data_IF_081382772533
#
_entry.id   IF_081382772533
#
_cell.length_a   1.000
_cell.length_b   1.000
_cell.length_c   1.000
_cell.angle_alpha   90.00
_cell.angle_beta   90.00
_cell.angle_gamma   90.00
#
_symmetry.space_group_name_H-M   'P 1'
#
loop_
_entity.id
_entity.type
_entity.pdbx_description
1 polymer ?
#
# COMPACT_ATOMS: atom_id res chain seq x y z
N UNK A 1 -30.69 3.63 -33.93
CA UNK A 1 -32.39 3.72 -33.49
C UNK A 1 -31.93 5.28 -33.67
N UNK A 2 -33.39 5.69 -33.97
CA UNK A 2 -33.65 7.53 -33.48
C UNK A 2 -33.79 7.63 -32.28
N UNK A 3 -33.25 9.40 -31.75
CA UNK A 3 -33.29 9.47 -30.41
C UNK A 3 -34.95 9.41 -29.35
N UNK A 4 -35.60 9.85 -30.71
CA UNK A 4 -37.27 9.14 -30.17
C UNK A 4 -37.46 7.99 -29.55
N UNK A 5 -37.36 6.62 -30.50
CA UNK A 5 -37.13 5.70 -30.16
C UNK A 5 -36.24 4.97 -28.48
N UNK A 6 -35.43 5.65 -28.26
CA UNK A 6 -34.89 5.45 -27.45
C UNK A 6 -35.31 6.10 -26.27
N UNK A 7 -35.89 7.20 -25.97
CA UNK A 7 -37.14 7.97 -25.06
C UNK A 7 -38.40 7.00 -24.82
N UNK A 8 -39.15 6.34 -25.31
CA UNK A 8 -40.29 5.52 -25.43
C UNK A 8 -39.42 4.51 -25.05
N UNK A 9 -38.56 3.46 -24.76
CA UNK A 9 -38.04 2.47 -24.60
C UNK A 9 -37.66 2.48 -22.87
N UNK A 10 -38.91 1.02 -22.39
CA UNK A 10 -38.81 0.45 -21.05
C UNK A 10 -37.50 0.36 -20.74
N UNK A 11 -37.36 0.55 -18.90
CA UNK A 11 -35.79 0.28 -18.64
C UNK A 11 -35.67 -1.09 -18.44
N UNK A 12 -36.25 -2.01 -18.44
CA UNK A 12 -35.86 -3.57 -19.08
C UNK A 12 -35.39 -3.90 -20.35
N UNK A 13 -36.50 -3.10 -21.19
CA UNK A 13 -35.86 -3.45 -22.82
C UNK A 13 -34.47 -2.57 -23.18
N UNK A 14 -34.17 -1.27 -22.41
CA UNK A 14 -33.25 -0.22 -22.54
C UNK A 14 -31.55 -1.32 -21.91
N UNK A 15 -32.09 -1.70 -20.77
CA UNK A 15 -30.69 -2.52 -19.79
C UNK A 15 -30.91 -3.74 -21.01
N UNK A 16 -31.59 -4.57 -21.23
CA UNK A 16 -31.09 -5.99 -22.40
C UNK A 16 -30.07 -5.19 -23.83
N UNK A 17 -31.11 -4.09 -24.22
CA UNK A 17 -29.85 -3.28 -25.73
C UNK A 17 -28.68 -3.21 -25.17
N UNK A 18 -28.55 -2.70 -24.01
CA UNK A 18 -27.24 -2.16 -23.46
C UNK A 18 -26.18 -3.25 -23.29
N UNK A 19 -27.07 -4.51 -22.57
CA UNK A 19 -26.17 -5.66 -21.94
C UNK A 19 -25.73 -6.22 -23.65
N UNK A 20 -27.06 -6.53 -24.87
CA UNK A 20 -26.08 -6.92 -25.85
C UNK A 20 -25.07 -6.38 -26.48
N UNK A 21 -25.35 -4.81 -26.45
CA UNK A 21 -24.15 -3.86 -26.91
C UNK A 21 -22.84 -3.96 -26.66
N UNK A 22 -22.53 -4.10 -25.09
CA UNK A 22 -21.50 -4.75 -24.63
C UNK A 22 -20.91 -5.83 -25.06
N UNK A 23 -21.81 -7.05 -25.16
CA UNK A 23 -21.07 -8.12 -25.27
C UNK A 23 -20.47 -8.08 -26.90
N UNK A 24 -21.32 -7.46 -27.64
CA UNK A 24 -20.79 -7.03 -28.95
C UNK A 24 -19.48 -6.62 -29.61
N UNK A 25 -19.13 -5.54 -28.62
CA UNK A 25 -18.71 -4.25 -28.40
C UNK A 25 -16.99 -5.19 -27.77
N UNK A 26 -17.85 -6.18 -26.69
CA UNK A 26 -16.41 -7.12 -26.68
C UNK A 26 -15.83 -8.28 -27.39
N UNK A 27 -17.24 -8.68 -27.87
CA UNK A 27 -16.74 -9.25 -28.90
C UNK A 27 -15.53 -9.62 -29.80
N UNK A 28 -16.23 -8.01 -30.53
CA UNK A 28 -15.29 -6.98 -31.26
C UNK A 28 -14.21 -6.35 -31.14
N UNK A 29 -13.77 -6.48 -29.84
CA UNK A 29 -12.80 -5.96 -29.13
C UNK A 29 -11.60 -7.30 -29.48
N UNK A 30 -12.10 -8.24 -28.98
CA UNK A 30 -11.52 -9.37 -28.88
C UNK A 30 -11.10 -10.08 -30.08
N UNK A 31 -11.49 -9.75 -30.71
CA UNK A 31 -11.44 -10.09 -32.88
C UNK A 31 -10.27 -8.91 -33.24
N UNK A 32 -10.45 -7.71 -33.01
CA UNK A 32 -9.24 -6.83 -33.10
C UNK A 32 -7.97 -7.23 -32.46
N UNK A 33 -7.85 -7.35 -31.39
CA UNK A 33 -6.94 -7.88 -30.49
C UNK A 33 -6.13 -9.19 -30.81
N UNK A 34 -6.76 -10.12 -31.45
CA UNK A 34 -6.54 -10.99 -32.24
C UNK A 34 -6.04 -10.91 -33.46
N UNK A 35 -6.33 -9.69 -34.45
CA UNK A 35 -6.21 -9.57 -35.90
C UNK A 35 -5.05 -8.30 -35.33
N UNK A 36 -4.52 -7.69 -34.43
CA UNK A 36 -3.79 -6.45 -34.29
C UNK A 36 -2.29 -6.99 -33.83
N UNK A 37 -2.29 -7.89 -33.67
CA UNK A 37 -0.88 -8.46 -33.29
C UNK A 37 0.54 -8.37 -34.12
N UNK A 38 -0.40 -8.72 -35.50
CA UNK A 38 1.11 -8.61 -36.89
C UNK A 38 0.27 -7.78 -37.48
N UNK A 39 1.11 -6.68 -38.21
CA UNK A 39 0.41 -5.37 -39.45
C UNK A 39 -0.15 -4.25 -38.67
N UNK A 40 0.25 -3.34 -37.67
CA UNK A 40 0.52 -2.21 -37.49
C UNK A 40 2.26 -2.03 -37.79
N UNK A 41 2.37 -2.11 -39.15
CA UNK A 41 4.11 -1.27 -39.05
C UNK A 41 3.34 0.09 -39.00
N UNK A 42 4.32 0.90 -38.52
CA UNK A 42 3.80 2.44 -38.46
C UNK A 42 4.07 2.65 -40.11
N UNK A 43 2.61 3.50 -41.07
CA UNK A 43 3.19 3.82 -42.20
C UNK A 43 3.91 5.28 -41.54
N UNK A 44 4.93 5.72 -41.47
CA UNK A 44 5.78 6.90 -40.86
C UNK A 44 5.30 7.87 -41.70
N UNK A 45 4.39 8.33 -41.29
CA UNK A 45 4.47 10.03 -42.15
C UNK A 45 5.02 11.17 -41.39
N UNK A 46 6.51 10.31 -41.14
CA UNK A 46 6.95 11.70 -40.43
C UNK A 46 6.83 11.87 -38.95
N UNK A 47 5.82 11.33 -38.12
CA UNK A 47 5.57 11.22 -36.83
C UNK A 47 6.68 10.14 -35.84
N UNK A 48 7.87 10.58 -35.06
CA UNK A 48 8.44 10.26 -34.19
C UNK A 48 7.63 9.69 -32.78
N UNK A 49 7.69 8.39 -32.54
CA UNK A 49 7.28 7.72 -31.41
C UNK A 49 8.33 9.32 -30.42
N UNK A 50 7.05 9.52 -29.32
CA UNK A 50 8.09 10.02 -28.01
C UNK A 50 9.06 8.99 -27.84
N UNK A 51 10.28 9.13 -27.54
CA UNK A 51 10.63 7.66 -26.69
C UNK A 51 11.62 8.64 -25.70
N UNK A 52 11.75 8.30 -23.96
CA UNK A 52 12.09 8.78 -23.27
C UNK A 52 14.05 7.95 -22.66
N UNK A 53 14.18 7.04 -23.43
CA UNK A 53 15.28 6.15 -23.35
C UNK A 53 15.38 5.42 -22.05
N UNK A 54 16.55 5.45 -21.24
CA UNK A 54 16.81 4.75 -19.91
C UNK A 54 16.94 5.61 -18.61
N UNK A 55 15.94 5.20 -17.61
CA UNK A 55 16.41 5.63 -16.61
C UNK A 55 17.48 5.75 -15.96
N UNK A 56 18.11 6.04 -16.37
CA UNK A 56 20.16 6.38 -15.69
C UNK A 56 20.18 7.62 -15.22
N UNK A 57 19.30 8.74 -15.23
CA UNK A 57 19.55 9.99 -14.46
C UNK A 57 19.45 9.51 -12.99
N UNK A 58 20.59 10.05 -11.94
CA UNK A 58 20.58 9.52 -10.65
C UNK A 58 20.87 11.12 -9.59
N UNK A 59 20.04 11.08 -8.98
CA UNK A 59 19.81 12.28 -8.01
C UNK A 59 21.21 12.02 -7.12
N UNK A 60 21.82 13.25 -7.26
CA UNK A 60 23.26 13.52 -6.33
C UNK A 60 23.15 13.22 -4.94
N UNK A 61 21.75 13.82 -4.16
CA UNK A 61 21.86 13.67 -2.89
C UNK A 61 21.56 11.94 -2.38
N UNK A 62 20.97 11.40 -3.14
CA UNK A 62 20.03 10.00 -2.71
C UNK A 62 20.34 8.98 -3.31
N UNK A 63 20.71 9.13 -4.87
CA UNK A 63 21.03 7.91 -5.90
C UNK A 63 19.87 7.19 -6.48
N UNK A 64 18.67 7.98 -6.32
CA UNK A 64 17.58 7.98 -7.08
C UNK A 64 17.52 8.10 -8.38
N UNK A 65 16.65 6.97 -9.27
CA UNK A 65 16.73 6.99 -10.25
C UNK A 65 15.45 7.70 -11.16
N UNK A 66 16.11 8.39 -12.41
CA UNK A 66 15.03 9.19 -13.07
C UNK A 66 15.14 9.14 -14.74
N UNK A 67 13.89 9.55 -15.21
CA UNK A 67 13.91 9.75 -17.00
C UNK A 67 14.21 11.35 -16.81
N UNK A 68 15.01 11.66 -17.96
CA UNK A 68 15.53 13.05 -17.92
C UNK A 68 14.32 13.84 -18.29
N UNK A 69 13.47 13.39 -18.39
CA UNK A 69 11.72 14.47 -18.59
C UNK A 69 11.33 14.63 -16.88
N UNK A 70 11.78 14.16 -16.11
CA UNK A 70 11.25 14.08 -14.73
C UNK A 70 12.44 15.01 -14.12
N UNK A 71 13.50 15.78 -14.48
CA UNK A 71 13.82 16.50 -13.77
C UNK A 71 12.76 17.78 -13.45
N UNK A 72 13.66 18.63 -12.45
CA UNK A 72 12.76 20.09 -12.07
C UNK A 72 13.02 21.25 -13.45
N UNK A 73 11.36 22.10 -13.52
CA UNK A 73 11.18 22.58 -14.78
C UNK A 73 12.43 22.90 -15.01
N UNK A 74 13.17 24.20 -13.76
CA UNK A 74 13.88 25.08 -13.79
C UNK A 74 15.47 24.23 -14.36
N UNK A 75 15.51 23.14 -13.82
CA UNK A 75 17.01 22.54 -13.75
C UNK A 75 17.66 22.11 -15.58
N UNK A 76 19.16 22.55 -15.99
CA UNK A 76 19.40 22.33 -16.82
C UNK A 76 19.55 20.82 -17.14
N UNK A 77 19.34 20.61 -18.65
CA UNK A 77 19.94 18.87 -19.28
C UNK A 77 21.12 18.35 -18.67
N UNK A 78 22.03 19.42 -18.82
CA UNK A 78 23.45 18.88 -18.67
C UNK A 78 23.83 18.39 -17.15
N UNK A 79 22.97 18.95 -16.14
CA UNK A 79 23.12 18.42 -14.56
C UNK A 79 21.67 18.67 -14.11
N UNK A 80 20.51 18.03 -14.34
CA UNK A 80 19.10 17.40 -14.31
C UNK A 80 19.17 17.48 -12.61
N UNK A 81 18.33 18.03 -11.90
CA UNK A 81 17.48 18.22 -10.68
C UNK A 81 16.72 17.34 -10.60
N UNK A 82 16.14 16.91 -9.27
CA UNK A 82 14.94 16.10 -8.77
C UNK A 82 14.70 16.72 -7.70
N UNK A 83 13.79 17.17 -7.41
CA UNK A 83 12.90 17.40 -6.47
C UNK A 83 11.96 16.16 -5.64
N UNK A 84 11.65 15.59 -6.56
CA UNK A 84 10.58 14.33 -5.87
C UNK A 84 11.09 13.14 -4.76
N UNK A 85 12.57 12.76 -4.72
CA UNK A 85 13.04 11.76 -4.36
C UNK A 85 13.04 12.58 -2.78
N UNK A 86 14.13 13.48 -2.54
CA UNK A 86 14.63 13.68 -1.64
C UNK A 86 14.67 15.07 -0.98
N UNK A 87 14.10 15.52 -2.05
CA UNK A 87 13.72 17.21 -2.17
C UNK A 87 14.99 18.02 -1.73
N UNK A 88 16.20 18.00 -2.88
CA UNK A 88 17.37 18.40 -2.87
C UNK A 88 17.88 17.73 -1.73
N UNK A 89 18.19 17.01 -1.46
CA UNK A 89 18.70 16.47 -0.26
C UNK A 89 18.54 17.06 1.31
N UNK A 90 17.03 17.85 1.37
CA UNK A 90 16.50 18.03 2.26
C UNK A 90 15.66 17.10 3.59
N UNK A 91 15.45 15.67 2.52
CA UNK A 91 15.42 14.91 3.43
C UNK A 91 16.20 13.70 3.30
N UNK A 92 16.83 13.03 4.59
CA UNK A 92 17.90 12.28 4.82
C UNK A 92 16.79 10.57 4.90
N UNK A 93 16.91 10.20 3.95
CA UNK A 93 16.04 9.02 4.16
C UNK A 93 16.98 8.27 4.43
N UNK A 94 16.40 7.02 5.49
CA UNK A 94 17.51 5.92 6.14
C UNK A 94 17.85 4.46 4.68
N UNK A 95 19.00 4.24 4.86
CA UNK A 95 18.80 2.86 3.68
C UNK A 95 18.19 2.11 4.24
N UNK A 96 17.66 1.39 3.79
CA UNK A 96 16.80 0.08 4.06
C UNK A 96 18.03 -0.79 3.86
N UNK A 97 17.93 -2.17 5.51
CA UNK A 97 19.19 -2.83 4.90
C UNK A 97 18.42 -4.24 3.88
N UNK A 98 19.67 -4.43 3.73
CA UNK A 98 19.54 -5.81 2.76
C UNK A 98 18.82 -6.93 3.28
N UNK A 99 17.51 -7.48 2.54
CA UNK A 99 17.15 -8.63 3.56
C UNK A 99 18.27 -10.06 3.68
N UNK A 100 18.06 -10.80 4.26
CA UNK A 100 18.99 -11.77 4.97
C UNK A 100 18.98 -12.79 3.00
N UNK A 101 20.20 -13.49 3.43
CA UNK A 101 20.67 -14.17 1.65
C UNK A 101 19.45 -15.56 1.21
N UNK A 102 18.63 -16.06 2.38
CA UNK A 102 17.54 -16.94 1.63
C UNK A 102 16.59 -15.94 1.53
N UNK A 103 16.05 -15.22 2.15
CA UNK A 103 14.72 -14.06 1.44
C UNK A 103 15.32 -13.49 0.14
N UNK A 104 16.61 -13.05 -0.22
CA UNK A 104 16.99 -12.29 -1.17
C UNK A 104 17.16 -13.38 -1.98
N UNK A 105 17.29 -14.39 -2.03
CA UNK A 105 17.45 -15.64 -3.09
C UNK A 105 15.70 -16.07 -3.79
N UNK A 106 15.30 -16.45 -2.59
CA UNK A 106 13.93 -16.33 -3.02
C UNK A 106 13.24 -14.97 -3.80
N UNK A 107 13.67 -13.84 -3.64
CA UNK A 107 13.04 -12.67 -4.26
C UNK A 107 13.85 -12.44 -5.39
N UNK A 108 14.89 -13.29 -5.89
CA UNK A 108 15.61 -13.42 -7.01
C UNK A 108 15.73 -14.55 -7.49
N UNK A 109 15.58 -15.29 -7.31
CA UNK A 109 15.96 -16.99 -8.35
C UNK A 109 14.83 -16.94 -8.78
N UNK A 110 14.79 -18.04 -10.44
CA UNK A 110 13.92 -18.71 -10.99
C UNK A 110 13.92 -19.98 -11.06
N UNK A 111 14.40 -20.19 -9.72
CA UNK A 111 13.71 -21.40 -9.36
C UNK A 111 12.24 -21.89 -8.99
N UNK A 112 11.60 -23.42 -9.01
CA UNK A 112 10.35 -23.29 -8.73
C UNK A 112 10.22 -23.43 -7.65
N UNK A 113 10.52 -23.28 -6.66
CA UNK A 113 10.68 -22.93 -4.65
C UNK A 113 10.24 -21.57 -4.89
N UNK A 114 10.75 -20.44 -5.70
CA UNK A 114 10.71 -19.25 -5.58
C UNK A 114 9.72 -18.76 -6.28
N UNK A 115 9.56 -19.75 -7.58
CA UNK A 115 8.44 -18.97 -7.76
C UNK A 115 7.07 -19.49 -6.98
N UNK A 116 7.06 -20.47 -6.63
CA UNK A 116 5.83 -20.92 -5.94
C UNK A 116 5.95 -20.21 -4.64
N UNK A 117 6.91 -20.07 -3.95
CA UNK A 117 7.07 -18.77 -2.80
C UNK A 117 6.59 -17.26 -3.64
N UNK A 118 7.06 -16.83 -4.18
CA UNK A 118 6.07 -15.44 -5.20
C UNK A 118 4.72 -15.27 -5.19
N UNK A 119 4.30 -16.78 -5.71
CA UNK A 119 2.82 -17.21 -5.74
C UNK A 119 1.90 -16.79 -4.64
N UNK A 120 2.74 -16.80 -3.49
CA UNK A 120 2.21 -17.00 -1.90
C UNK A 120 2.56 -16.27 -0.94
N UNK A 121 3.39 -15.48 -1.43
CA UNK A 121 4.27 -14.18 -0.29
C UNK A 121 3.42 -13.63 0.43
N UNK A 122 1.87 -13.22 0.01
CA UNK A 122 1.53 -12.56 0.69
C UNK A 122 0.69 -13.62 1.88
N UNK A 123 0.53 -15.17 1.76
CA UNK A 123 0.12 -16.26 2.54
C UNK A 123 1.21 -16.46 3.58
N UNK A 124 2.83 -16.47 3.18
CA UNK A 124 3.89 -16.81 3.76
C UNK A 124 4.03 -15.37 4.84
N UNK A 125 3.85 -14.19 4.36
CA UNK A 125 3.77 -12.85 5.25
C UNK A 125 2.85 -12.68 6.38
N UNK A 126 1.19 -13.48 6.26
CA UNK A 126 0.14 -13.41 6.76
C UNK A 126 0.41 -14.64 7.78
N UNK A 127 1.01 -15.53 7.62
CA UNK A 127 1.12 -16.62 8.74
C UNK A 127 2.38 -16.06 9.33
N UNK A 128 3.32 -15.40 9.04
CA UNK A 128 4.40 -15.02 10.51
C UNK A 128 4.32 -13.34 10.75
N UNK A 129 3.15 -12.91 10.29
CA UNK A 129 2.89 -12.10 11.02
C UNK A 129 2.86 -11.96 12.17
N UNK A 130 3.47 -10.83 13.12
CA UNK A 130 3.14 -10.55 14.96
C UNK A 130 1.70 -10.06 14.94
N UNK A 131 1.41 -9.41 14.20
CA UNK A 131 0.11 -8.77 14.68
C UNK A 131 -1.46 -8.70 13.11
N UNK A 132 -2.41 -8.79 13.65
CA UNK A 132 -3.50 -9.23 12.64
C UNK A 132 -3.81 -7.95 12.14
N UNK A 133 -4.39 -7.99 11.10
CA UNK A 133 -5.05 -6.93 10.14
C UNK A 133 -6.21 -6.92 10.20
N UNK A 134 -6.91 -5.84 10.95
CA UNK A 134 -8.58 -5.51 10.46
C UNK A 134 -8.74 -4.49 9.61
N UNK A 135 -10.01 -4.71 9.15
CA UNK A 135 -10.59 -3.55 8.28
C UNK A 135 -12.54 -4.21 8.50
N UNK A 136 -13.30 -3.17 8.33
CA UNK A 136 -14.70 -3.51 8.22
C UNK A 136 -14.89 -3.48 6.64
N UNK A 137 -15.39 -4.51 6.30
CA UNK A 137 -15.44 -4.71 4.84
C UNK A 137 -16.78 -5.30 4.25
N UNK A 138 -17.00 -4.81 3.27
CA UNK A 138 -18.47 -4.48 2.75
C UNK A 138 -18.00 -5.02 1.07
N UNK A 139 -18.37 -6.81 0.91
CA UNK A 139 -18.53 -7.13 0.11
C UNK A 139 -19.15 -6.85 -1.00
N UNK A 140 -19.14 -5.98 -2.25
CA UNK A 140 -20.11 -5.97 -3.51
C UNK A 140 -20.55 -7.46 -3.95
N UNK A 141 -21.87 -7.77 -4.22
CA UNK A 141 -22.46 -8.48 -4.95
C UNK A 141 -22.40 -8.25 -5.89
N UNK A 142 -21.77 -8.89 -7.35
CA UNK A 142 -21.75 -8.20 -8.95
C UNK A 142 -20.71 -9.52 -9.92
N UNK A 143 -21.22 -9.88 -10.69
CA UNK A 143 -20.75 -10.58 -11.69
C UNK A 143 -20.05 -9.94 -12.18
N UNK A 144 -18.42 -9.85 -11.88
CA UNK A 144 -17.32 -9.18 -12.45
C UNK A 144 -16.09 -9.02 -11.57
N UNK A 145 -14.89 -8.38 -11.63
CA UNK A 145 -13.71 -8.40 -10.38
C UNK A 145 -14.20 -8.53 -8.91
N UNK A 146 -13.92 -9.01 -8.61
CA UNK A 146 -14.31 -9.47 -6.96
C UNK A 146 -13.69 -7.91 -6.16
N UNK A 147 -15.21 -7.36 -5.99
CA UNK A 147 -14.60 -5.41 -5.47
C UNK A 147 -15.49 -5.96 -3.76
N UNK A 148 -14.69 -5.33 -2.76
CA UNK A 148 -15.09 -5.27 -1.73
C UNK A 148 -14.60 -3.88 -1.46
N UNK A 149 -15.37 -3.61 -0.27
CA UNK A 149 -15.03 -1.85 -0.13
C UNK A 149 -14.30 -1.91 1.45
N UNK A 150 -13.86 -1.32 1.60
CA UNK A 150 -13.29 -0.82 3.22
C UNK A 150 -13.72 -0.08 3.86
N UNK A 151 -14.81 0.21 4.98
CA UNK A 151 -15.27 1.22 5.69
C UNK A 151 -14.61 1.89 6.62
N UNK A 152 -14.41 3.18 7.33
CA UNK A 152 -13.49 3.16 8.12
C UNK A 152 -11.95 3.25 7.70
N UNK A 153 -11.50 2.95 8.75
CA UNK A 153 -10.18 2.53 8.64
C UNK A 153 -9.09 0.89 9.04
N UNK A 154 -8.62 0.48 8.16
CA UNK A 154 -7.45 -0.17 8.14
C UNK A 154 -6.62 -0.09 9.58
N UNK A 155 -6.43 -1.06 10.14
CA UNK A 155 -5.77 -1.28 11.95
C UNK A 155 -5.34 -2.55 12.07
N UNK A 156 -4.08 -2.62 12.73
CA UNK A 156 -3.14 -3.87 13.10
C UNK A 156 -3.59 -3.94 14.81
N UNK A 157 -4.02 -4.89 15.06
CA UNK A 157 -4.26 -5.29 16.52
C UNK A 157 -3.02 -6.21 16.68
N UNK A 158 -2.71 -6.30 18.11
CA UNK A 158 -1.58 -7.19 18.86
C UNK A 158 -2.84 -7.25 20.18
N UNK A 159 -2.53 -8.34 20.39
CA UNK A 159 -3.00 -9.02 21.05
C UNK A 159 -1.89 -9.63 22.92
N UNK A 160 -2.15 -10.53 24.02
CA UNK A 160 -1.69 -11.14 24.70
C UNK A 160 -0.43 -11.31 24.50
N UNK A 161 0.48 -11.26 24.99
CA UNK A 161 1.46 -12.58 24.89
C UNK A 161 1.58 -14.16 24.72
N UNK A 162 0.42 -14.43 25.79
CA UNK A 162 -0.14 -16.28 25.78
C UNK A 162 -1.31 -16.00 25.51
N UNK A 163 -1.94 -17.01 24.71
CA UNK A 163 -3.79 -17.59 24.63
C UNK A 163 -4.64 -17.77 25.74
N UNK A 164 -5.66 -17.24 26.03
CA UNK A 164 -6.65 -17.44 26.91
C UNK A 164 -6.81 -19.30 26.91
N UNK A 165 -7.08 -19.62 28.22
CA UNK A 165 -7.38 -20.97 28.10
C UNK A 165 -8.44 -21.46 27.47
N UNK A 166 -7.74 -22.77 26.52
CA UNK A 166 -8.42 -22.90 25.93
C UNK A 166 -8.82 -22.43 24.25
N UNK A 167 -8.39 -21.45 24.34
CA UNK A 167 -8.13 -20.88 23.09
C UNK A 167 -6.79 -21.01 21.60
N UNK A 168 -6.60 -21.30 20.71
CA UNK A 168 -5.62 -21.81 19.80
C UNK A 168 -4.54 -20.42 19.47
N UNK A 169 -3.34 -20.78 20.40
CA UNK A 169 -2.27 -19.13 19.59
C UNK A 169 -2.39 -18.75 17.93
N UNK A 170 -2.79 -17.40 18.14
CA UNK A 170 -2.44 -16.46 16.90
C UNK A 170 -1.52 -15.25 17.30
N UNK A 171 -1.05 -15.39 15.72
CA UNK A 171 0.16 -14.23 15.28
C UNK A 171 1.51 -14.10 16.16
N UNK A 172 1.72 -13.24 17.66
CA UNK A 172 2.97 -13.20 18.49
C UNK A 172 2.42 -14.09 19.02
N UNK A 173 1.62 -14.83 19.55
CA UNK A 173 1.57 -15.87 20.33
C UNK A 173 2.53 -17.49 19.83
N UNK A 174 2.40 -17.07 18.61
CA UNK A 174 2.86 -18.76 17.68
C UNK A 174 4.30 -18.41 17.96
N UNK A 175 4.75 -17.80 18.18
CA UNK A 175 6.57 -17.24 19.04
C UNK A 175 6.44 -18.16 20.10
N UNK A 176 5.36 -17.85 21.21
CA UNK A 176 5.45 -18.49 22.63
C UNK A 176 5.16 -19.38 22.88
N UNK A 177 3.72 -20.15 21.92
CA UNK A 177 3.05 -20.81 23.04
C UNK A 177 3.10 -22.50 22.65
N UNK A 178 3.96 -22.58 21.64
CA UNK A 178 4.09 -23.91 21.47
C UNK A 178 5.78 -23.92 20.22
N UNK A 179 6.61 -24.59 20.67
CA UNK A 179 7.98 -24.25 19.50
C UNK A 179 7.95 -25.47 18.87
N UNK A 180 7.52 -26.70 19.14
CA UNK A 180 7.19 -27.51 18.73
C UNK A 180 6.28 -27.90 17.51
N UNK A 181 5.47 -27.57 18.19
CA UNK A 181 4.41 -27.61 16.72
C UNK A 181 4.20 -26.29 15.85
N UNK A 182 5.11 -25.31 16.04
CA UNK A 182 4.50 -24.33 15.44
C UNK A 182 4.09 -23.87 13.77
N UNK A 183 4.64 -25.27 13.46
CA UNK A 183 5.11 -24.92 11.53
C UNK A 183 2.99 -26.09 11.63
N UNK A 184 2.75 -26.93 12.71
CA UNK A 184 1.53 -27.73 12.34
C UNK A 184 0.26 -26.57 12.54
N UNK A 185 0.26 -25.89 13.25
CA UNK A 185 -0.59 -24.17 14.05
C UNK A 185 -0.61 -23.56 12.73
N UNK A 186 0.36 -23.17 12.73
CA UNK A 186 0.69 -22.29 11.36
C UNK A 186 -0.01 -22.85 10.08
N UNK A 187 0.52 -24.19 9.78
CA UNK A 187 -0.15 -25.06 8.49
C UNK A 187 -2.21 -25.05 8.68
N UNK A 188 -2.43 -25.65 10.32
CA UNK A 188 -3.44 -25.71 10.11
C UNK A 188 -4.57 -24.31 9.94
N UNK A 189 -3.78 -23.01 10.44
CA UNK A 189 -4.52 -21.75 9.78
C UNK A 189 -4.32 -21.33 8.85
N UNK A 190 -3.50 -21.44 7.51
CA UNK A 190 -3.00 -21.86 6.13
C UNK A 190 -2.65 -22.66 5.71
N UNK A 191 -3.55 -23.65 4.81
CA UNK A 191 -3.38 -24.69 4.38
C UNK A 191 -2.98 -24.64 2.82
N UNK A 192 -1.74 -25.46 2.71
CA UNK A 192 -1.58 -25.75 1.47
C UNK A 192 0.12 -25.02 1.25
N UNK A 193 1.10 -24.07 2.64
CA UNK A 193 2.24 -23.70 2.26
C UNK A 193 3.21 -24.73 2.20
N UNK A 194 4.80 -24.12 1.46
CA UNK A 194 5.28 -25.14 1.31
C UNK A 194 6.18 -25.10 2.94
N UNK A 195 6.26 -26.38 3.73
CA UNK A 195 6.60 -26.18 4.71
C UNK A 195 8.08 -25.77 4.73
N UNK A 196 9.00 -26.90 3.68
CA UNK A 196 10.81 -26.24 3.93
C UNK A 196 11.07 -24.86 3.76
N UNK A 197 10.05 -24.12 2.70
CA UNK A 197 10.55 -22.56 2.73
C UNK A 197 9.87 -21.76 3.86
N UNK A 198 8.79 -22.54 4.69
CA UNK A 198 8.25 -21.58 5.88
C UNK A 198 9.26 -22.00 7.26
N UNK A 199 9.62 -22.84 6.95
CA UNK A 199 10.94 -23.33 8.45
C UNK A 199 11.97 -22.35 7.97
N UNK A 200 12.18 -22.53 6.93
CA UNK A 200 13.66 -21.48 6.85
C UNK A 200 13.45 -20.57 6.53
N UNK A 201 12.41 -19.62 6.51
CA UNK A 201 11.91 -18.74 6.71
C UNK A 201 12.07 -18.14 8.49
N UNK A 202 11.47 -19.03 9.06
CA UNK A 202 11.47 -18.73 10.75
C UNK A 202 12.50 -19.12 11.00
N UNK A 203 13.47 -20.00 10.74
CA UNK A 203 14.79 -20.28 11.28
C UNK A 203 15.26 -18.79 10.75
N UNK A 204 15.67 -18.40 10.13
CA UNK A 204 16.22 -17.07 9.52
C UNK A 204 15.33 -15.56 9.96
N UNK A 205 14.54 -15.55 10.74
CA UNK A 205 14.00 -14.30 11.11
C UNK A 205 14.44 -14.73 12.55
N UNK A 206 14.70 -15.70 13.32
CA UNK A 206 14.69 -16.03 14.83
C UNK A 206 16.06 -15.46 14.92
N UNK A 207 17.38 -15.93 13.34
CA UNK A 207 18.48 -15.05 13.58
C UNK A 207 18.43 -13.63 13.18
N UNK A 208 17.70 -12.97 12.50
CA UNK A 208 18.01 -11.52 12.40
C UNK A 208 16.55 -10.48 12.93
N UNK A 209 15.53 -11.08 13.18
CA UNK A 209 14.43 -10.27 13.64
C UNK A 209 14.44 -10.04 15.29
N UNK A 210 14.55 -8.89 15.41
CA UNK A 210 14.92 -8.15 16.91
C UNK A 210 13.16 -8.48 17.75
N UNK A 211 12.27 -8.37 16.89
CA UNK A 211 10.69 -8.46 17.63
C UNK A 211 10.88 -10.21 18.13
N UNK A 212 10.92 -11.13 17.21
CA UNK A 212 10.87 -12.25 17.15
C UNK A 212 11.72 -12.94 18.00
N UNK A 213 12.94 -12.36 18.41
CA UNK A 213 14.24 -12.81 19.10
C UNK A 213 13.42 -12.56 20.55
N UNK A 214 12.72 -10.93 21.26
CA UNK A 214 12.01 -10.66 21.95
C UNK A 214 10.78 -11.79 22.37
N UNK A 215 10.43 -12.35 21.35
CA UNK A 215 9.26 -13.19 21.35
C UNK A 215 10.16 -14.38 22.20
N UNK A 216 10.73 -15.04 21.30
CA UNK A 216 11.59 -15.76 22.24
C UNK A 216 12.19 -16.27 23.19
N UNK A 217 12.91 -15.30 23.58
CA UNK A 217 13.39 -14.91 24.60
C UNK A 217 12.21 -14.76 26.25
N UNK A 218 11.17 -14.26 25.51
CA UNK A 218 9.43 -14.39 26.84
C UNK A 218 9.72 -15.83 26.76
N UNK A 219 9.19 -16.77 25.16
CA UNK A 219 9.34 -18.32 25.46
C UNK A 219 10.06 -18.94 26.61
N UNK A 220 11.29 -18.62 26.53
CA UNK A 220 12.51 -19.10 27.39
C UNK A 220 12.13 -19.12 28.81
N UNK A 221 11.90 -17.65 29.56
CA UNK A 221 11.68 -17.42 30.56
C UNK A 221 10.45 -17.82 30.73
N UNK A 222 9.31 -18.27 30.15
CA UNK A 222 8.06 -18.95 30.31
C UNK A 222 8.51 -20.19 31.00
N UNK A 223 9.55 -20.89 29.67
CA UNK A 223 9.73 -22.49 30.12
C UNK A 223 10.89 -22.48 31.22
N UNK A 224 11.67 -22.17 31.85
CA UNK A 224 12.12 -21.67 33.02
C UNK A 224 11.43 -21.72 33.92
N UNK A 225 10.30 -21.21 33.73
CA UNK A 225 9.32 -21.22 35.23
C UNK A 225 9.63 -19.56 36.11
N UNK A 226 10.26 -18.75 35.76
CA UNK A 226 10.60 -17.81 35.68
C UNK A 226 9.35 -16.50 36.81
N UNK A 227 9.70 -16.50 38.31
CA UNK A 227 8.57 -16.10 39.10
C UNK A 227 8.22 -14.53 38.45
N UNK A 228 6.92 -14.57 38.81
CA UNK A 228 6.52 -13.28 38.45
C UNK A 228 5.75 -13.18 37.12
N UNK A 229 5.13 -11.79 36.60
CA UNK A 229 4.51 -11.69 35.47
C UNK A 229 5.39 -10.89 34.54
N UNK A 230 5.47 -11.13 33.58
CA UNK A 230 5.87 -11.10 32.61
C UNK A 230 5.95 -9.52 31.40
N UNK A 231 6.45 -8.65 31.57
CA UNK A 231 5.84 -7.85 30.66
C UNK A 231 7.07 -7.47 29.47
N UNK A 232 6.71 -7.23 27.84
CA UNK A 232 7.20 -6.79 27.28
C UNK A 232 6.82 -5.00 26.56
N UNK A 233 7.57 -4.06 26.58
CA UNK A 233 7.38 -2.67 26.29
C UNK A 233 8.07 -2.70 24.64
N UNK A 234 7.15 -2.24 23.55
CA UNK A 234 7.96 -2.60 22.40
C UNK A 234 7.76 -0.87 22.56
N UNK A 235 8.79 -0.36 22.44
CA UNK A 235 9.03 1.51 21.98
C UNK A 235 8.76 2.08 21.00
N UNK A 236 8.26 2.98 20.94
CA UNK A 236 7.41 3.88 19.82
C UNK A 236 8.35 5.17 19.83
N UNK A 237 9.11 5.25 21.11
CA UNK A 237 10.14 6.69 20.44
C UNK A 237 11.65 5.87 20.35
N UNK A 238 12.06 5.64 18.92
CA UNK A 238 13.54 5.48 18.53
C UNK A 238 14.61 6.02 18.24
N UNK A 239 14.15 7.51 19.08
CA UNK A 239 14.88 8.61 18.53
C UNK A 239 16.80 7.88 19.07
N UNK A 240 17.75 6.99 18.35
CA UNK A 240 19.17 7.15 18.65
C UNK A 240 19.58 6.96 17.18
N UNK A 241 20.25 8.96 17.27
CA UNK A 241 21.26 8.85 16.12
C UNK A 241 20.96 8.17 14.47
N UNK A 242 20.50 8.63 13.64
CA UNK A 242 20.42 8.35 11.88
C UNK A 242 21.54 8.33 11.48
N UNK A 243 22.66 8.31 12.49
CA UNK A 243 24.14 8.05 11.59
C UNK A 243 24.83 6.64 11.94
N UNK A 244 24.09 5.89 12.96
CA UNK A 244 24.78 4.45 12.95
C UNK A 244 23.76 3.81 11.97
N UNK A 245 24.64 3.09 11.16
CA UNK A 245 23.70 2.45 10.06
C UNK A 245 24.08 0.91 10.63
N UNK A 246 23.15 0.67 11.75
CA UNK A 246 22.99 -0.53 12.11
C UNK A 246 21.28 -1.05 12.36
N UNK A 247 21.59 -2.48 12.04
CA UNK A 247 20.20 -3.42 11.94
C UNK A 247 19.84 -3.31 13.52
N UNK A 248 18.16 -3.17 14.02
CA UNK A 248 17.72 -2.80 15.21
C UNK A 248 18.05 -3.81 15.93
N UNK A 249 18.57 -4.00 17.34
CA UNK A 249 18.59 -5.03 18.38
C UNK A 249 17.10 -5.17 18.93
N UNK A 250 17.14 -6.46 19.52
CA UNK A 250 16.26 -6.77 20.44
C UNK A 250 15.81 -5.97 21.57
N UNK A 251 17.22 -5.53 22.56
CA UNK A 251 17.19 -4.40 23.69
C UNK A 251 16.69 -2.88 23.27
N UNK A 252 16.61 -2.75 21.31
CA UNK A 252 16.51 -1.30 21.11
C UNK A 252 15.35 -1.28 20.96
N UNK A 253 14.57 -2.20 20.04
CA UNK A 253 13.29 -2.33 19.46
C UNK A 253 12.21 -2.68 21.25
N UNK A 254 12.59 -3.35 21.90
CA UNK A 254 11.50 -3.73 22.99
C UNK A 254 12.43 -4.12 24.37
N UNK A 255 11.67 -3.54 25.43
CA UNK A 255 12.28 -4.01 26.82
C UNK A 255 11.87 -5.33 27.27
N UNK A 256 12.29 -5.86 27.61
CA UNK A 256 11.37 -7.41 28.75
C UNK A 256 11.68 -7.33 30.13
N UNK A 257 11.00 -7.32 30.80
CA UNK A 257 10.79 -6.65 32.94
C UNK A 257 9.84 -8.37 32.94
N UNK A 258 10.34 -8.96 34.33
CA UNK A 258 10.13 -9.39 35.07
C UNK A 258 9.32 -9.04 36.40
N UNK A 259 7.98 -9.15 36.90
CA UNK A 259 7.99 -8.46 38.00
C UNK A 259 6.48 -8.77 38.25
N UNK A 260 6.42 -7.11 39.10
CA UNK A 260 4.98 -6.54 39.59
C UNK A 260 4.13 -5.80 39.20
N UNK A 261 4.72 -4.88 37.83
CA UNK A 261 4.52 -3.92 36.80
C UNK A 261 4.19 -2.62 37.52
N UNK A 262 5.22 -2.15 38.84
CA UNK A 262 5.17 -1.25 39.36
C UNK A 262 6.07 0.28 38.52
N UNK A 263 6.78 -0.27 38.19
CA UNK A 263 7.91 0.26 37.48
C UNK A 263 8.38 0.70 36.04
N UNK A 264 7.10 0.18 35.72
CA UNK A 264 6.59 0.50 34.32
C UNK A 264 6.48 2.14 34.02
N UNK A 265 7.20 2.43 33.54
CA UNK A 265 7.20 3.82 32.45
C UNK A 265 7.10 3.91 31.36
N UNK A 266 5.90 3.90 30.70
CA UNK A 266 5.68 3.42 29.28
C UNK A 266 4.83 5.11 29.68
N UNK A 267 5.40 5.91 27.88
CA UNK A 267 4.99 6.37 27.41
C UNK A 267 3.82 6.67 26.26
N UNK A 268 2.82 7.49 26.22
CA UNK A 268 1.36 7.38 25.50
C UNK A 268 2.01 6.32 23.92
N UNK A 269 2.91 6.14 23.34
CA UNK A 269 3.40 5.86 22.39
C UNK A 269 3.90 4.48 22.26
N UNK A 270 4.16 3.94 23.63
CA UNK A 270 4.43 2.38 23.15
C UNK A 270 3.57 1.68 23.72
N UNK A 271 3.70 0.16 23.03
CA UNK A 271 3.52 -0.81 23.05
C UNK A 271 3.00 -1.40 24.55
N UNK A 272 2.83 -1.99 25.42
CA UNK A 272 2.50 -2.82 26.42
C UNK A 272 1.96 -3.99 26.24
N UNK A 273 2.81 -4.91 26.38
CA UNK A 273 1.94 -6.49 26.25
C UNK A 273 2.04 -7.27 27.55
N UNK A 274 1.52 -7.48 27.93
CA UNK A 274 1.29 -8.63 28.79
C UNK A 274 1.03 -10.24 28.91
N UNK A 275 0.89 -10.81 29.75
CA UNK A 275 1.03 -12.54 29.93
C UNK A 275 -0.50 -12.88 29.65
N UNK A 276 -1.21 -12.17 30.49
CA UNK A 276 -2.76 -13.03 30.46
C UNK A 276 -3.81 -11.13 30.31
N UNK A 277 -3.73 -10.43 29.62
CA UNK A 277 -4.94 -9.46 29.56
C UNK A 277 -6.32 -9.46 28.55
N UNK A 278 -6.53 -10.62 28.22
CA UNK A 278 -7.51 -10.58 26.81
C UNK A 278 -7.81 -9.96 25.90
N UNK A 279 -7.23 -9.08 25.56
CA UNK A 279 -7.36 -7.35 25.24
C UNK A 279 -6.63 -7.40 24.04
N UNK A 280 -7.35 -6.97 23.11
CA UNK A 280 -6.49 -6.99 21.30
C UNK A 280 -6.23 -5.09 21.63
N UNK A 281 -4.86 -4.50 21.66
CA UNK A 281 -4.19 -3.05 21.76
C UNK A 281 -4.13 -2.87 19.90
N UNK A 282 -4.78 -1.75 19.62
CA UNK A 282 -4.44 -1.13 18.65
C UNK A 282 -3.11 -0.90 18.45
N UNK A 283 -2.75 -0.75 17.39
CA UNK A 283 -1.21 -0.70 17.37
C UNK A 283 -1.25 1.06 16.36
N UNK A 284 -0.97 2.09 16.77
CA UNK A 284 -0.75 3.48 16.37
C UNK A 284 -0.34 3.67 15.00
N UNK A 285 -1.17 3.82 13.92
CA UNK A 285 -0.29 3.76 12.38
C UNK A 285 0.91 4.43 12.18
N UNK A 286 1.46 5.64 13.27
CA UNK A 286 2.79 6.48 13.21
C UNK A 286 3.86 5.28 14.54
N UNK A 287 3.40 4.45 15.09
CA UNK A 287 4.01 3.62 15.86
C UNK A 287 5.51 3.46 14.46
N UNK A 288 6.62 3.04 15.09
CA UNK A 288 7.63 2.83 14.10
C UNK A 288 7.93 1.23 13.80
N UNK A 289 7.26 0.20 14.99
CA UNK A 289 6.86 -0.73 14.73
C UNK A 289 5.01 -1.38 13.93
N UNK A 290 4.67 -0.82 13.19
CA UNK A 290 3.15 -0.95 13.03
C UNK A 290 3.23 -1.71 11.80
N UNK A 291 4.58 -0.95 11.09
CA UNK A 291 4.92 -1.59 9.54
C UNK A 291 5.73 -3.12 9.33
N UNK A 292 6.91 -3.09 10.33
CA UNK A 292 7.55 -4.19 10.43
C UNK A 292 7.05 -5.64 11.37
N UNK A 293 6.11 -5.42 12.49
CA UNK A 293 5.55 -6.15 13.09
C UNK A 293 4.34 -6.79 12.14
N UNK A 294 3.71 -6.35 11.12
CA UNK A 294 3.15 -7.28 10.14
C UNK A 294 3.70 -7.25 9.25
N UNK A 295 4.36 -6.57 8.22
CA UNK A 295 5.08 -7.22 6.95
C UNK A 295 6.62 -7.66 7.11
N UNK A 296 6.63 -8.32 8.01
CA UNK A 296 7.61 -9.13 8.38
C UNK A 296 8.59 -9.61 7.37
N UNK A 297 8.03 -10.20 5.81
CA UNK A 297 8.89 -10.27 5.00
C UNK A 297 9.35 -9.09 4.16
N UNK A 298 8.85 -7.89 4.36
CA UNK A 298 9.13 -6.93 4.10
C UNK A 298 9.80 -6.30 4.53
N UNK A 299 10.43 -6.56 5.72
CA UNK A 299 11.51 -5.89 7.10
C UNK A 299 11.54 -6.93 7.90
N UNK A 300 12.29 -8.16 7.57
CA UNK A 300 12.76 -8.92 8.33
C UNK A 300 13.69 -8.84 9.52
N UNK A 301 14.56 -7.69 9.14
CA UNK A 301 15.33 -6.99 10.48
C UNK A 301 14.62 -6.06 11.41
N UNK A 302 13.23 -5.94 11.07
CA UNK A 302 12.42 -4.94 12.30
C UNK A 302 12.74 -3.37 12.30
N UNK A 303 13.30 -3.51 10.99
CA UNK A 303 13.49 -1.84 9.96
C UNK A 303 12.52 -1.03 10.62
N UNK A 304 12.59 0.27 10.70
CA UNK A 304 11.22 1.31 11.02
C UNK A 304 10.93 1.43 9.52
N UNK A 305 9.33 1.37 9.48
CA UNK A 305 9.08 1.49 8.16
C UNK A 305 8.90 2.59 7.59
N UNK A 306 8.22 2.74 6.76
CA UNK A 306 7.46 3.79 5.49
C UNK A 306 9.02 4.76 5.58
N UNK A 307 10.00 4.49 4.77
CA UNK A 307 10.84 5.23 4.45
C UNK A 307 10.62 4.51 2.50
N UNK A 308 10.00 5.39 1.20
CA UNK A 308 10.26 5.65 0.26
C UNK A 308 11.49 6.18 -0.40
N UNK A 309 12.00 4.79 -0.45
CA UNK A 309 13.72 4.61 -0.96
C UNK A 309 13.53 3.62 -1.81
N UNK A 310 14.21 3.52 -2.85
CA UNK A 310 14.69 2.38 -3.78
C UNK A 310 15.33 1.09 -3.48
N UNK A 311 14.68 0.19 -2.79
CA UNK A 311 15.16 -0.95 -1.94
C UNK A 311 14.72 -2.18 -3.43
N UNK A 312 15.77 -2.13 -4.24
CA UNK A 312 15.33 -2.65 -5.27
C UNK A 312 14.49 -4.63 -4.91
N UNK A 313 14.72 -4.33 -3.86
CA UNK A 313 14.61 -5.69 -3.37
C UNK A 313 13.00 -6.25 -2.67
N UNK A 314 12.86 -4.74 -2.46
CA UNK A 314 11.01 -4.11 -1.77
C UNK A 314 10.23 -4.44 -2.92
N UNK A 315 10.89 -3.94 -4.15
CA UNK A 315 9.99 -3.82 -5.54
C UNK A 315 10.24 -5.20 -6.08
N UNK A 316 10.70 -6.23 -5.07
CA UNK A 316 11.02 -7.88 -5.38
C UNK A 316 9.93 -8.43 -4.80
N UNK A 317 9.75 -7.83 -3.75
CA UNK A 317 8.55 -8.94 -3.01
C UNK A 317 6.92 -8.96 -4.07
N UNK A 318 7.16 -7.87 -5.07
CA UNK A 318 5.75 -8.18 -5.90
C UNK A 318 4.28 -7.97 -5.55
N UNK A 319 3.78 -9.16 -5.36
CA UNK A 319 1.97 -9.00 -4.88
C UNK A 319 1.95 -8.37 -3.07
N UNK A 320 3.56 -8.65 -2.49
CA UNK A 320 3.34 -8.44 -0.69
C UNK A 320 3.50 -6.99 -1.19
N UNK A 321 4.45 -6.50 -1.88
CA UNK A 321 4.44 -4.47 -1.56
C UNK A 321 3.42 -4.05 -2.58
N UNK A 322 2.77 -4.42 -3.62
CA UNK A 322 1.77 -3.99 -4.14
C UNK A 322 0.62 -3.98 -2.78
N UNK A 323 0.48 -4.59 -1.93
CA UNK A 323 -0.77 -5.01 -0.80
C UNK A 323 0.07 -3.68 0.30
N UNK A 324 1.27 -3.53 0.34
CA UNK A 324 1.82 -2.47 1.74
C UNK A 324 1.88 -1.07 0.72
N UNK A 325 1.76 -1.29 -0.76
CA UNK A 325 1.77 0.46 -1.37
C UNK A 325 0.22 0.89 -0.85
N UNK A 326 -0.47 0.03 -0.78
CA UNK A 326 -2.04 0.28 -0.86
C UNK A 326 -2.62 0.55 0.86
N UNK A 327 -1.83 0.01 1.21
CA UNK A 327 -1.77 -0.31 2.70
C UNK A 327 -1.55 0.93 3.41
N UNK A 328 -0.27 1.49 3.13
CA UNK A 328 0.35 2.59 3.16
C UNK A 328 -0.87 4.00 2.52
N UNK A 329 -1.16 4.17 1.45
CA UNK A 329 -2.18 4.93 0.90
C UNK A 329 -2.91 5.17 1.84
N UNK A 330 -3.58 4.24 1.95
CA UNK A 330 -4.49 3.62 3.00
C UNK A 330 -4.72 4.55 4.66
N UNK A 331 -3.57 4.62 4.79
CA UNK A 331 -3.11 5.47 6.14
C UNK A 331 -2.88 6.93 6.13
N UNK A 332 -2.53 6.69 4.95
CA UNK A 332 -1.77 8.25 4.58
C UNK A 332 -3.41 9.14 4.57
N UNK A 333 -4.20 8.70 3.22
CA UNK A 333 -5.24 8.71 3.53
C UNK A 333 -6.60 9.18 4.94
N UNK A 334 -6.09 7.50 5.55
CA UNK A 334 -6.75 8.43 6.68
C UNK A 334 -6.79 9.22 7.48
N UNK A 335 -4.90 9.32 7.95
CA UNK A 335 -3.99 10.43 8.38
C UNK A 335 -4.89 11.56 8.23
N UNK A 336 -4.76 12.25 6.98
CA UNK A 336 -5.61 13.34 6.03
C UNK A 336 -6.88 13.29 6.42
N UNK A 337 -7.95 12.30 6.91
CA UNK A 337 -9.34 12.23 6.98
C UNK A 337 -9.52 12.72 8.52
N UNK A 338 -8.69 12.14 9.34
CA UNK A 338 -8.75 12.23 10.94
C UNK A 338 -7.91 13.66 11.24
N UNK A 339 -7.47 14.27 10.30
CA UNK A 339 -7.05 15.81 10.46
C UNK A 339 -8.19 16.44 10.01
N UNK A 340 -8.92 16.50 9.02
CA UNK A 340 -10.15 17.06 8.65
C UNK A 340 -11.04 17.09 9.56
N UNK A 341 -11.22 15.97 9.94
CA UNK A 341 -12.39 15.08 11.68
C UNK A 341 -11.61 16.27 12.49
N UNK A 342 -10.59 16.51 12.78
CA UNK A 342 -10.63 17.30 13.96
C UNK A 342 -10.11 19.34 14.08
N UNK A 343 -9.86 18.81 12.78
CA UNK A 343 -9.72 20.70 12.88
C UNK A 343 -10.99 21.11 12.12
N UNK A 344 -12.40 20.81 12.27
CA UNK A 344 -13.20 21.38 11.51
C UNK A 344 -13.53 22.90 11.76
N UNK A 345 -13.15 23.10 13.16
CA UNK A 345 -13.16 24.26 13.13
C UNK A 345 -12.49 25.96 13.21
N UNK A 346 -11.01 25.05 12.65
CA UNK A 346 -9.79 26.03 12.23
C UNK A 346 -10.06 25.94 11.11
N UNK A 347 -10.20 24.92 10.07
CA UNK A 347 -10.99 24.97 8.34
C UNK A 347 -12.04 25.86 8.28
N UNK A 348 -12.66 26.16 9.34
CA UNK A 348 -14.00 26.97 9.53
C UNK A 348 -14.83 26.40 8.06
N UNK A 349 -14.77 25.19 8.61
CA UNK A 349 -16.15 24.47 7.96
C UNK A 349 -17.74 24.60 8.18
N UNK A 350 -17.44 25.36 9.56
CA UNK A 350 -19.25 26.16 9.59
C UNK A 350 -19.30 27.56 9.04
N UNK A 351 -18.66 28.03 7.89
CA UNK A 351 -18.75 28.87 6.37
C UNK A 351 -19.42 28.70 5.45
N UNK A 352 -18.94 27.22 5.38
CA UNK A 352 -19.81 26.17 3.89
C UNK A 352 -21.40 25.53 4.32
N UNK A 353 -22.17 25.90 5.09
CA UNK A 353 -23.61 26.00 5.37
C UNK A 353 -24.11 27.08 4.58
N UNK A 354 -23.08 28.17 3.92
CA UNK A 354 -23.70 28.82 3.21
C UNK A 354 -24.12 27.97 1.53
N UNK A 355 -25.12 28.10 1.19
CA UNK A 355 -25.74 27.49 -0.62
C UNK A 355 -25.81 25.94 -0.40
N UNK A 356 -25.34 24.81 -0.13
CA UNK A 356 -24.83 23.54 -0.38
C UNK A 356 -26.50 23.12 0.31
N UNK A 357 -26.13 23.30 1.70
CA UNK A 357 -27.07 22.89 2.36
C UNK A 357 -28.54 23.57 2.68
N UNK A 358 -28.59 24.25 2.01
CA UNK A 358 -30.27 24.90 1.37
C UNK A 358 -30.84 24.37 0.29
N UNK A 359 -29.77 23.62 -0.19
CA UNK A 359 -30.37 22.79 -1.91
C UNK A 359 -31.11 21.04 -0.94
N UNK A 360 -29.97 20.17 -0.02
CA UNK A 360 -29.85 19.13 0.32
C UNK A 360 -30.82 18.48 1.28
N UNK A 361 -31.43 19.38 2.05
CA UNK A 361 -32.42 20.01 3.44
C UNK A 361 -33.69 19.38 3.21
N UNK A 362 -34.41 17.63 2.53
CA UNK A 362 -35.18 16.92 2.81
C UNK A 362 -35.21 16.31 3.50
N UNK A 363 -33.83 15.26 4.40
CA UNK A 363 -34.03 14.46 5.42
C UNK A 363 -33.18 14.70 6.80
N UNK A 364 -33.95 15.20 7.68
CA UNK A 364 -33.85 15.70 8.77
C UNK A 364 -33.58 14.40 10.08
N UNK A 365 -32.87 13.48 9.46
CA UNK A 365 -33.01 12.33 10.89
C UNK A 365 -32.02 10.55 10.67
N UNK A 366 -30.65 11.42 10.35
CA UNK A 366 -29.17 10.89 10.50
C UNK A 366 -28.74 11.59 11.47
N UNK A 367 -28.50 11.23 12.94
CA UNK A 367 -27.28 11.84 14.28
C UNK A 367 -26.14 11.45 14.30
N UNK A 368 -24.98 12.36 14.13
CA UNK A 368 -23.77 12.34 14.17
C UNK A 368 -23.58 13.79 13.68
N UNK A 369 -22.37 14.00 14.18
CA UNK A 369 -21.97 15.46 14.08
C UNK A 369 -21.49 15.28 12.44
N UNK A 370 -21.74 16.31 11.33
CA UNK A 370 -21.71 16.44 9.58
C UNK A 370 -20.47 17.04 9.70
N UNK A 371 -19.25 15.99 9.70
CA UNK A 371 -17.76 16.04 9.30
C UNK A 371 -17.86 17.25 7.88
N UNK A 372 -17.42 18.29 7.51
CA UNK A 372 -17.50 18.75 5.90
C UNK A 372 -16.13 18.38 5.77
N UNK A 373 -16.32 17.60 4.42
CA UNK A 373 -15.33 17.76 3.48
C UNK A 373 -14.94 18.38 2.59
N UNK A 374 -14.10 19.68 2.63
CA UNK A 374 -13.60 20.33 2.20
C UNK A 374 -13.65 20.14 0.77
N UNK A 375 -13.60 21.14 -0.37
CA UNK A 375 -13.18 20.63 -2.02
C UNK A 375 -11.80 20.28 -2.51
N UNK A 376 -11.37 21.04 -1.37
CA UNK A 376 -9.33 20.25 -1.67
C UNK A 376 -9.50 18.79 -1.37
N UNK A 377 -10.20 18.38 -0.75
CA UNK A 377 -10.75 16.64 -0.52
C UNK A 377 -10.45 15.97 -1.87
N UNK A 378 -9.87 14.94 -2.11
CA UNK A 378 -9.91 14.44 -3.91
C UNK A 378 -11.22 13.35 -3.62
N UNK A 379 -11.95 13.13 -4.67
CA UNK A 379 -12.76 12.38 -4.67
C UNK A 379 -14.04 12.93 -4.08
N UNK A 380 -14.05 13.87 -3.15
CA UNK A 380 -15.21 14.29 -2.44
C UNK A 380 -16.51 14.79 -3.49
N UNK A 381 -17.92 14.89 -2.62
CA UNK A 381 -18.30 15.15 -3.17
C UNK A 381 -18.43 17.23 -3.69
N UNK A 382 -17.99 17.74 -2.92
CA UNK A 382 -17.55 19.05 -2.78
C UNK A 382 -16.91 19.10 -3.96
N UNK A 383 -15.81 18.58 -4.15
CA UNK A 383 -14.64 18.68 -5.21
C UNK A 383 -15.28 18.10 -6.67
N UNK A 384 -16.35 17.36 -6.47
CA UNK A 384 -16.97 17.09 -7.95
C UNK A 384 -17.82 17.90 -8.20
N UNK A 385 -18.61 18.39 -7.54
CA UNK A 385 -19.42 20.07 -7.69
C UNK A 385 -18.51 20.91 -8.36
N UNK A 386 -17.54 21.20 -7.96
CA UNK A 386 -16.16 22.03 -7.93
C UNK A 386 -15.97 21.81 -9.73
N UNK A 387 -15.80 20.64 -10.08
CA UNK A 387 -15.16 20.33 -11.09
C UNK A 387 -15.93 20.59 -11.69
N UNK A 388 -17.55 20.33 -11.40
CA UNK A 388 -18.53 20.56 -12.59
C UNK A 388 -18.62 21.70 -12.61
N UNK A 389 -18.60 22.97 -11.76
CA UNK A 389 -19.08 24.19 -12.19
C UNK A 389 -17.94 24.82 -12.90
N UNK A 390 -16.68 24.68 -12.72
CA UNK A 390 -15.49 25.01 -13.46
C UNK A 390 -15.69 24.10 -14.73
N UNK A 391 -15.82 22.76 -15.42
CA UNK A 391 -16.70 22.54 -16.57
C UNK A 391 -17.66 23.47 -17.18
N UNK A 392 -18.51 23.40 -16.58
CA UNK A 392 -19.45 24.19 -16.81
C UNK A 392 -19.23 26.14 -17.37
N UNK A 393 -18.36 26.49 -15.96
CA UNK A 393 -17.58 27.97 -16.89
C UNK A 393 -16.65 27.85 -17.92
N UNK A 394 -15.94 26.89 -18.34
CA UNK A 394 -15.37 26.66 -18.75
C UNK A 394 -15.71 26.64 -20.86
N UNK A 395 -17.13 25.85 -20.28
CA UNK A 395 -18.18 25.63 -21.54
C UNK A 395 -18.99 26.78 -21.97
N UNK A 396 -19.46 27.61 -20.77
CA UNK A 396 -20.08 29.30 -21.01
C UNK A 396 -19.04 30.02 -21.80
N UNK A 397 -17.58 30.24 -21.60
CA UNK A 397 -16.81 31.26 -22.38
C UNK A 397 -16.71 30.46 -23.41
N UNK A 398 -15.93 29.35 -23.74
CA UNK A 398 -15.24 28.68 -24.82
C UNK A 398 -16.36 27.40 -25.59
N UNK A 399 -17.19 27.37 -25.61
CA UNK A 399 -18.54 27.15 -25.90
C UNK A 399 -18.05 24.94 -25.69
N UNK A 400 -19.01 24.53 -26.23
CA UNK A 400 -19.15 22.50 -26.08
C UNK A 400 -17.59 22.59 -26.51
N UNK A 401 -17.12 21.20 -25.95
CA UNK A 401 -15.64 20.93 -26.71
C UNK A 401 -15.71 19.54 -27.57
N UNK A 402 -15.11 19.86 -28.84
CA UNK A 402 -15.50 19.29 -30.23
C UNK A 402 -14.92 17.77 -30.02
N UNK A 403 -13.80 17.57 -28.99
CA UNK A 403 -13.04 16.51 -29.06
C UNK A 403 -12.91 15.85 -27.40
N UNK A 404 -13.32 14.64 -27.23
CA UNK A 404 -12.88 13.79 -26.19
C UNK A 404 -11.85 13.10 -26.22
N UNK A 405 -10.94 12.73 -25.37
CA UNK A 405 -9.29 12.53 -25.82
C UNK A 405 -9.14 11.45 -24.32
N UNK A 406 -9.37 10.35 -24.75
CA UNK A 406 -8.89 9.39 -23.59
C UNK A 406 -7.38 9.22 -24.07
N UNK A 407 -6.47 8.90 -22.85
CA UNK A 407 -5.21 8.19 -22.99
C UNK A 407 -4.95 7.09 -22.12
N UNK A 408 -4.30 5.94 -22.74
CA UNK A 408 -4.08 4.70 -21.70
C UNK A 408 -2.92 4.22 -21.54
N UNK A 409 -2.30 4.07 -20.18
CA UNK A 409 -1.16 3.45 -20.28
C UNK A 409 -0.52 2.12 -21.39
N UNK A 410 -0.01 1.58 -21.86
CA UNK A 410 0.07 0.83 -22.54
C UNK A 410 1.60 -0.05 -21.67
N UNK A 411 1.35 -1.37 -20.81
CA UNK A 411 2.06 -1.65 -20.31
C UNK A 411 3.39 -2.37 -21.09
N UNK A 412 3.29 -2.58 -21.99
CA UNK A 412 4.31 -3.09 -23.16
C UNK A 412 5.33 -2.10 -23.42
N UNK A 413 5.15 -0.70 -23.70
CA UNK A 413 5.63 0.22 -23.86
C UNK A 413 7.80 -0.04 -23.61
N UNK A 414 8.86 0.30 -24.04
CA UNK A 414 9.57 -0.03 -24.32
C UNK A 414 10.35 0.17 -22.65
N UNK A 415 10.02 1.81 -22.47
CA UNK A 415 10.33 2.43 -21.44
C UNK A 415 10.09 1.99 -20.49
N UNK A 416 8.86 0.95 -20.25
CA UNK A 416 8.31 0.32 -18.91
C UNK A 416 9.32 -1.52 -18.65
N UNK A 417 9.14 -1.85 -20.26
CA UNK A 417 9.57 -3.16 -20.36
C UNK A 417 11.01 -3.24 -20.08
N UNK A 418 12.23 -2.03 -20.20
CA UNK A 418 13.29 -2.33 -20.10
C UNK A 418 13.74 -1.89 -18.60
N UNK A 419 12.89 -1.73 -17.95
CA UNK A 419 13.14 -0.78 -16.68
C UNK A 419 12.51 -2.18 -15.70
N UNK A 420 12.21 -3.59 -16.14
CA UNK A 420 11.65 -4.24 -14.94
C UNK A 420 12.72 -5.06 -14.78
N UNK A 421 12.55 -5.84 -13.80
CA UNK A 421 13.51 -6.97 -13.49
C UNK A 421 13.42 -8.60 -13.78
N UNK A 422 14.25 -9.24 -13.80
CA UNK A 422 13.34 -10.68 -14.36
C UNK A 422 12.35 -10.88 -13.30
N UNK A 423 11.56 -11.66 -14.21
CA UNK A 423 10.05 -12.26 -13.83
C UNK A 423 9.52 -11.17 -13.16
N UNK A 424 10.00 -9.70 -13.61
CA UNK A 424 8.66 -8.68 -13.19
C UNK A 424 7.46 -8.23 -14.15
N UNK A 425 6.67 -8.26 -13.96
CA UNK A 425 5.60 -7.80 -15.02
C UNK A 425 5.28 -6.07 -14.68
N UNK A 426 4.57 -5.24 -15.76
CA UNK A 426 4.34 -3.74 -15.42
C UNK A 426 3.30 -3.52 -14.56
N UNK A 427 2.57 -5.16 -14.01
CA UNK A 427 1.81 -4.93 -12.39
C UNK A 427 2.56 -5.09 -11.39
N UNK A 428 3.78 -5.45 -11.29
CA UNK A 428 4.25 -5.96 -10.00
C UNK A 428 5.54 -4.33 -10.32
N UNK A 429 5.36 -3.27 -11.20
CA UNK A 429 6.15 -1.98 -10.99
C UNK A 429 5.21 -1.01 -11.79
N UNK A 430 3.99 -0.63 -10.10
CA UNK A 430 3.21 0.28 -10.91
C UNK A 430 3.58 1.98 -10.74
N UNK A 431 5.09 2.22 -10.27
CA UNK A 431 5.53 3.33 -10.27
C UNK A 431 6.36 3.44 -11.54
N UNK A 432 6.49 3.00 -12.59
CA UNK A 432 6.88 2.75 -13.56
C UNK A 432 6.00 3.13 -14.56
N UNK A 433 4.73 2.22 -14.31
CA UNK A 433 3.61 2.60 -14.91
C UNK A 433 2.75 3.83 -14.92
N UNK A 434 3.05 4.60 -13.65
CA UNK A 434 2.72 5.82 -13.17
C UNK A 434 3.45 6.59 -13.56
N UNK A 435 4.67 6.48 -13.53
CA UNK A 435 5.95 7.93 -13.47
C UNK A 435 5.66 8.08 -15.95
N UNK A 436 5.92 6.70 -16.38
CA UNK A 436 5.78 7.02 -18.00
C UNK A 436 4.42 7.41 -18.65
N UNK A 437 3.50 7.34 -17.88
CA UNK A 437 2.22 7.64 -17.92
C UNK A 437 2.14 9.03 -17.95
N UNK A 438 2.04 9.65 -16.66
CA UNK A 438 2.47 10.84 -16.41
C UNK A 438 3.39 11.60 -17.09
N UNK A 439 4.31 11.28 -17.71
CA UNK A 439 5.38 11.81 -18.75
C UNK A 439 5.12 11.68 -20.03
N UNK A 440 4.52 10.66 -20.76
CA UNK A 440 3.82 10.94 -21.85
C UNK A 440 2.35 11.81 -21.85
N UNK A 441 1.59 11.56 -21.14
CA UNK A 441 0.55 12.44 -21.01
C UNK A 441 0.96 14.03 -21.26
N UNK A 442 2.00 14.58 -20.15
CA UNK A 442 2.43 15.40 -20.58
C UNK A 442 2.90 16.57 -22.00
N UNK A 443 3.27 14.99 -22.57
CA UNK A 443 4.11 15.48 -23.69
C UNK A 443 2.90 15.57 -24.41
N UNK A 444 1.96 14.46 -24.91
CA UNK A 444 0.60 14.77 -25.55
C UNK A 444 0.06 16.31 -25.02
N UNK A 445 -0.18 16.63 -24.03
CA UNK A 445 -0.96 17.84 -23.43
C UNK A 445 0.21 18.71 -24.26
N UNK A 446 1.44 19.12 -24.48
CA UNK A 446 2.17 20.29 -25.02
C UNK A 446 1.70 20.01 -26.84
N UNK A 447 1.74 18.97 -27.28
CA UNK A 447 1.16 18.64 -28.47
C UNK A 447 0.31 19.16 -29.08
N UNK A 448 -0.64 19.37 -28.07
CA UNK A 448 -2.39 19.49 -28.37
C UNK A 448 -2.75 21.10 -27.76
N UNK A 449 -1.56 22.14 -27.21
CA UNK A 449 -1.48 23.17 -26.70
C UNK A 449 -0.70 23.72 -27.79
#
# INVERSE_FOLDING_TARGET
MTPEQEAAETPQLRQRRLTKERQTRFRKRQKNNERGTDELGCVDNGITRHELGRMDQTCVHCGAKFWLEEKDHNSSHASPTFSFCCAHGKVLLPHLHEPPPYLLNLYTSSECDAISFHKNIRRYNNVLACTSFGASIDTIPGQGISNFRIHGQVYHLIGSLLPEEGQQPAFAQLYIYDSEHENEHRNNVIQELDNEILQNLLKMLDECNPYIQNFRHIRDLIKTNTPGEIFMIIHGDRTRDPHHYNAPTASEVAAIMVGNGYELHTTNRDILLRMHDGCLQRISEIHPSYDPLHYILLFPRGDDGWHIRDGDWLQRAGRLYQQYIIDQYAKVEQNRLNYLRHNQASLRTDLYNGVSDAIHTGDSTQVGQRIILPSSFAGGPRQMYQLYQDAMTIVSYFGKPDLFVTFTCNPKWPEITRELLPHQSAVDRPDLTARIFHIKLQELLKDLL
#
